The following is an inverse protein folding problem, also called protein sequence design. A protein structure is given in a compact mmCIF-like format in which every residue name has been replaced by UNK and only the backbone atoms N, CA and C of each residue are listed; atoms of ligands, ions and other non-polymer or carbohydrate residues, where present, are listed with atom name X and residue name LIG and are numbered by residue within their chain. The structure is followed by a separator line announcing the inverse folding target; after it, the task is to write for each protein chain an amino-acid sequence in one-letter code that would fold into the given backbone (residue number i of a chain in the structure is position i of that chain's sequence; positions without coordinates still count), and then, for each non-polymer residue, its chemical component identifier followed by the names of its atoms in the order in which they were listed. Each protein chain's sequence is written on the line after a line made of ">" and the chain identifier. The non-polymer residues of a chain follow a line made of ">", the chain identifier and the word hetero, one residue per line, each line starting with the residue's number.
data_IF_426908776491
#
_entry.id   IF_426908776491
#
_cell.length_a   1.000
_cell.length_b   1.000
_cell.length_c   1.000
_cell.angle_alpha   90.00
_cell.angle_beta   90.00
_cell.angle_gamma   90.00
#
_symmetry.space_group_name_H-M   'P 1'
#
loop_
_entity.id
_entity.type
_entity.pdbx_description
1 polymer ?
#
# COMPACT_ATOMS: atom_id res chain seq x y z
N UNK A 1 -24.79 -3.27 13.19
CA UNK A 1 -24.03 -3.32 13.39
C UNK A 1 -23.87 -1.90 13.18
N UNK A 2 -22.85 -1.01 13.94
CA UNK A 2 -23.16 0.45 13.79
C UNK A 2 -21.00 0.54 14.14
N UNK A 3 -20.94 1.63 13.16
CA UNK A 3 -19.48 1.92 12.92
C UNK A 3 -19.62 3.52 13.13
N UNK A 4 -18.38 3.96 14.19
CA UNK A 4 -18.68 5.15 14.72
C UNK A 4 -17.31 5.54 14.63
N UNK A 5 -16.91 6.43 13.67
CA UNK A 5 -15.37 6.93 13.55
C UNK A 5 -15.35 8.71 14.47
N UNK A 6 -14.86 8.76 15.38
CA UNK A 6 -14.27 10.07 16.22
C UNK A 6 -13.44 10.75 15.97
N UNK A 7 -12.64 10.80 14.65
CA UNK A 7 -11.35 11.06 13.77
C UNK A 7 -11.36 11.35 12.93
N UNK A 8 -10.62 12.95 12.39
CA UNK A 8 -10.95 13.12 11.01
C UNK A 8 -9.99 12.45 9.79
N UNK A 9 -9.69 10.90 10.22
CA UNK A 9 -8.90 9.94 9.09
C UNK A 9 -10.03 9.00 8.80
N UNK A 10 -9.99 8.72 7.68
CA UNK A 10 -10.88 8.04 6.75
C UNK A 10 -10.44 6.66 7.53
N UNK A 11 -11.97 5.80 7.51
CA UNK A 11 -11.93 4.71 8.22
C UNK A 11 -12.79 3.53 8.05
N UNK A 12 -13.06 2.47 7.82
CA UNK A 12 -13.98 1.54 7.16
C UNK A 12 -13.55 -0.44 7.99
N UNK A 13 -14.12 -1.05 7.85
CA UNK A 13 -13.73 -2.19 7.99
C UNK A 13 -14.32 -3.28 7.06
N UNK A 14 -13.57 -4.52 7.24
CA UNK A 14 -14.66 -5.41 6.06
C UNK A 14 -14.07 -6.80 7.36
N UNK A 15 -14.87 -8.00 7.09
CA UNK A 15 -14.55 -9.31 7.37
C UNK A 15 -13.80 -9.88 6.59
N UNK A 16 -12.34 -10.98 7.48
CA UNK A 16 -11.47 -12.13 6.69
C UNK A 16 -11.74 -13.24 7.37
N UNK A 17 -11.16 -13.84 7.03
CA UNK A 17 -10.71 -15.36 7.04
C UNK A 17 -9.31 -15.38 7.93
N UNK A 18 -8.99 -15.88 9.11
CA UNK A 18 -7.70 -16.29 9.31
C UNK A 18 -7.18 -17.04 8.82
N UNK A 19 -5.58 -17.40 8.82
CA UNK A 19 -5.19 -18.91 8.56
C UNK A 19 -5.66 -19.92 9.54
N UNK A 20 -5.96 -19.82 10.50
CA UNK A 20 -6.64 -20.73 11.61
C UNK A 20 -8.18 -20.88 11.35
N UNK A 21 -8.90 -20.48 9.97
CA UNK A 21 -9.87 -20.98 9.59
C UNK A 21 -11.44 -19.90 10.27
N UNK A 22 -10.74 -19.29 11.24
CA UNK A 22 -11.57 -18.19 12.03
C UNK A 22 -11.81 -17.14 11.26
N UNK A 23 -13.25 -16.65 11.35
CA UNK A 23 -13.70 -15.15 10.73
C UNK A 23 -12.77 -14.23 11.79
N UNK A 24 -12.65 -12.99 11.31
CA UNK A 24 -12.14 -12.31 11.90
C UNK A 24 -13.14 -10.61 11.20
N UNK A 25 -12.64 -9.54 12.20
CA UNK A 25 -13.56 -8.48 11.54
C UNK A 25 -11.84 -7.79 11.43
N UNK A 26 -11.94 -6.50 10.38
CA UNK A 26 -10.87 -5.82 10.25
C UNK A 26 -11.40 -4.69 10.53
N UNK A 27 -10.82 -3.50 11.09
CA UNK A 27 -10.73 -2.14 10.99
C UNK A 27 -9.75 -1.60 10.62
N UNK A 28 -9.62 -0.89 9.61
CA UNK A 28 -8.87 -0.41 8.96
C UNK A 28 -8.88 1.52 9.35
N UNK A 29 -7.72 2.03 9.72
CA UNK A 29 -7.84 3.65 9.41
C UNK A 29 -6.55 4.12 8.50
N UNK A 30 -7.35 5.53 7.88
CA UNK A 30 -6.03 5.84 7.30
C UNK A 30 -5.70 7.75 6.99
N UNK A 31 -4.37 7.93 7.20
CA UNK A 31 -4.76 9.22 7.70
C UNK A 31 -3.79 9.68 6.27
N UNK A 32 -3.51 10.54 5.97
CA UNK A 32 -3.11 11.50 4.66
C UNK A 32 -2.36 12.67 5.60
N UNK A 33 -0.91 12.66 5.27
CA UNK A 33 -0.63 14.07 5.83
C UNK A 33 0.18 14.94 4.64
N UNK A 34 0.60 15.90 4.58
CA UNK A 34 1.43 16.53 3.94
C UNK A 34 3.30 16.54 4.36
N UNK A 35 4.01 16.47 3.57
CA UNK A 35 5.36 16.40 3.50
C UNK A 35 5.62 17.90 4.17
N UNK A 36 6.49 17.76 5.20
CA UNK A 36 6.96 19.39 5.34
C UNK A 36 8.20 19.90 4.28
N UNK A 37 8.32 21.09 4.06
CA UNK A 37 8.98 21.77 2.98
C UNK A 37 9.99 21.78 3.56
N UNK A 38 11.02 21.55 4.94
CA UNK A 38 12.09 21.60 5.04
C UNK A 38 12.52 20.64 6.40
N UNK A 39 13.27 20.90 6.67
CA UNK A 39 13.88 19.87 7.90
C UNK A 39 13.68 20.58 9.04
N UNK A 40 13.02 21.56 9.31
CA UNK A 40 12.64 22.39 10.26
C UNK A 40 10.92 22.53 10.69
N UNK A 41 10.50 21.76 9.43
CA UNK A 41 9.06 21.79 9.68
C UNK A 41 8.84 20.28 10.08
N UNK A 42 7.59 20.52 10.95
CA UNK A 42 6.42 19.16 10.99
C UNK A 42 5.62 18.77 10.25
N UNK A 43 5.23 17.92 9.76
CA UNK A 43 3.84 17.07 8.71
C UNK A 43 2.84 17.63 9.62
N UNK A 44 1.62 17.92 8.43
CA UNK A 44 0.36 18.47 8.67
C UNK A 44 -0.18 17.64 8.08
N UNK A 45 -1.55 17.33 9.26
CA UNK A 45 -2.67 16.87 8.70
C UNK A 45 -2.97 17.37 7.23
N UNK A 46 -3.18 16.75 6.13
CA UNK A 46 -3.76 17.18 4.98
C UNK A 46 -5.74 17.32 5.01
N UNK A 47 -5.55 18.36 4.55
CA UNK A 47 -7.37 18.64 4.40
C UNK A 47 -7.88 17.95 3.61
N UNK A 48 -7.61 16.85 2.83
CA UNK A 48 -7.89 16.01 1.55
C UNK A 48 -7.17 15.02 1.98
N UNK A 49 -8.11 13.90 2.61
CA UNK A 49 -7.65 12.75 3.34
C UNK A 49 -8.05 11.86 2.10
N UNK A 50 -7.01 10.93 1.80
CA UNK A 50 -7.00 9.80 0.56
C UNK A 50 -8.26 8.57 1.29
N UNK A 51 -8.84 8.04 0.16
CA UNK A 51 -9.69 7.19 0.22
C UNK A 51 -9.00 5.86 0.80
N UNK A 52 -9.70 4.40 1.55
CA UNK A 52 -8.75 3.63 1.66
C UNK A 52 -9.17 2.74 0.24
N UNK A 53 -7.86 1.86 -0.42
CA UNK A 53 -8.06 1.09 -1.28
C UNK A 53 -9.29 -0.17 -0.97
N UNK A 54 -9.79 -1.14 -1.72
CA UNK A 54 -10.77 -1.59 -1.90
C UNK A 54 -9.86 -2.95 -2.72
N UNK A 55 -9.11 -2.32 -3.45
CA UNK A 55 -8.61 -3.63 -4.10
C UNK A 55 -7.42 -2.52 -4.59
N UNK A 56 -6.56 -3.56 -5.12
CA UNK A 56 -4.90 -3.36 -6.05
C UNK A 56 -4.85 -2.61 -7.00
N UNK A 57 -4.28 -1.49 -6.82
CA UNK A 57 -4.37 -0.12 -8.05
C UNK A 57 -2.65 -0.61 -8.78
N UNK A 58 -3.19 -0.84 -10.11
CA UNK A 58 -1.67 -0.84 -11.13
C UNK A 58 -1.42 0.20 -12.25
N UNK A 59 -0.63 0.59 -12.15
CA UNK A 59 -0.03 1.79 -12.91
C UNK A 59 -0.95 1.59 -14.76
N UNK A 60 -1.32 0.42 -15.38
CA UNK A 60 -1.63 0.32 -15.97
C UNK A 60 -2.97 -1.15 -15.91
N UNK A 61 -2.89 -2.12 -17.28
CA UNK A 61 -3.50 -3.01 -16.76
C UNK A 61 -2.94 -4.49 -15.52
N UNK A 62 -4.01 -4.87 -14.97
CA UNK A 62 -3.68 -5.70 -13.89
C UNK A 62 -2.63 -7.29 -14.14
N UNK A 63 -1.68 -7.31 -14.03
CA UNK A 63 -0.50 -8.85 -14.06
C UNK A 63 0.39 -8.16 -14.91
N UNK A 64 0.15 -7.22 -15.97
CA UNK A 64 0.67 -6.60 -16.77
C UNK A 64 1.52 -5.15 -16.40
N UNK A 65 1.11 -4.73 -15.74
CA UNK A 65 1.76 -3.33 -15.18
C UNK A 65 2.19 -3.65 -13.90
N UNK A 66 2.89 -2.46 -13.27
CA UNK A 66 3.28 -2.49 -12.18
C UNK A 66 2.38 -2.10 -11.08
N UNK A 67 1.72 -2.61 -9.65
CA UNK A 67 1.60 -2.44 -8.73
C UNK A 67 2.06 -0.92 -8.11
N UNK A 68 1.01 -0.01 -7.58
CA UNK A 68 0.75 0.87 -6.95
C UNK A 68 0.51 1.44 -5.72
N UNK A 69 -0.97 0.46 -5.62
CA UNK A 69 -1.19 0.50 -4.01
C UNK A 69 -2.06 -0.75 -4.25
N UNK A 70 -1.68 -1.60 -2.49
CA UNK A 70 -2.53 -2.78 -2.40
C UNK A 70 -3.64 -2.70 -1.79
N UNK A 71 -4.30 -3.38 -1.46
CA UNK A 71 -5.39 -3.67 -0.69
C UNK A 71 -5.48 -3.40 0.72
N UNK A 72 -5.96 -2.51 1.11
CA UNK A 72 -5.46 -1.61 2.62
C UNK A 72 -6.41 -3.06 3.91
N UNK A 73 -7.49 -4.07 2.86
CA UNK A 73 -7.88 -4.99 3.99
C UNK A 73 -7.42 -6.04 4.09
N UNK A 74 -5.91 -6.29 4.04
CA UNK A 74 -5.57 -7.02 4.25
C UNK A 74 -5.87 -7.82 5.72
N UNK A 75 -5.79 -9.37 5.73
CA UNK A 75 -6.70 -9.47 6.96
C UNK A 75 -5.51 -9.60 8.29
N UNK A 76 -4.08 -9.44 7.87
CA UNK A 76 -3.26 -9.54 8.83
C UNK A 76 -2.01 -9.30 8.24
N UNK A 77 -1.01 -8.14 9.14
CA UNK A 77 -0.14 -8.10 8.67
C UNK A 77 0.71 -8.24 9.35
N UNK A 78 1.82 -9.03 9.44
CA UNK A 78 3.38 -9.57 10.75
C UNK A 78 3.64 -8.42 10.77
N UNK A 79 3.96 -7.32 10.17
CA UNK A 79 5.09 -6.49 9.70
C UNK A 79 4.64 -5.03 9.02
N UNK A 80 5.06 -3.64 9.24
CA UNK A 80 5.37 -2.61 8.22
C UNK A 80 5.41 -2.40 7.29
N UNK A 81 4.80 -2.42 6.51
CA UNK A 81 5.25 -2.10 4.73
C UNK A 81 5.90 -0.65 4.63
N UNK A 82 6.68 -0.59 4.19
CA UNK A 82 7.26 0.71 3.96
C UNK A 82 7.48 1.06 2.68
N UNK A 83 6.49 1.74 1.77
CA UNK A 83 6.17 1.95 0.24
C UNK A 83 6.74 3.27 -0.22
N UNK A 84 7.17 3.40 -1.12
CA UNK A 84 7.45 5.26 -1.96
C UNK A 84 6.95 4.98 -3.37
N UNK A 85 6.49 6.25 -4.12
CA UNK A 85 6.37 6.21 -5.06
C UNK A 85 6.81 7.72 -5.11
N UNK A 86 8.25 7.39 -5.87
CA UNK A 86 9.35 8.73 -5.76
C UNK A 86 10.09 9.02 -7.43
N UNK A 87 10.72 9.80 -7.04
CA UNK A 87 11.76 9.99 -8.40
C UNK A 87 13.07 10.84 -7.78
N UNK A 88 13.85 10.00 -8.40
CA UNK A 88 15.21 10.34 -8.22
C UNK A 88 15.68 11.83 -8.49
N UNK A 89 16.21 12.91 -7.96
CA UNK A 89 16.29 13.62 -8.29
C UNK A 89 17.63 14.85 -7.84
N UNK A 90 18.46 15.49 -9.00
CA UNK A 90 19.90 15.92 -9.17
C UNK A 90 19.58 17.63 -9.52
N UNK A 91 20.37 18.50 -8.62
CA UNK A 91 20.25 19.66 -8.87
C UNK A 91 21.10 20.17 -10.42
N UNK A 92 22.21 19.28 -10.99
CA UNK A 92 22.45 19.29 -12.49
C UNK A 92 22.61 17.71 -12.65
N UNK A 93 22.51 17.99 -14.11
CA UNK A 93 22.28 16.35 -15.12
C UNK A 93 22.97 15.57 -14.28
N UNK A 94 23.04 14.22 -14.05
CA UNK A 94 23.68 13.52 -13.77
C UNK A 94 23.29 12.21 -14.63
N UNK A 95 24.42 11.08 -14.69
CA UNK A 95 24.44 9.97 -15.48
C UNK A 95 23.80 9.09 -14.09
N UNK A 96 24.26 9.19 -13.22
CA UNK A 96 23.45 8.37 -12.06
C UNK A 96 23.88 8.81 -10.76
N UNK A 97 23.16 8.52 -10.02
CA UNK A 97 23.02 8.86 -8.42
C UNK A 97 23.10 7.87 -7.29
N UNK A 98 23.35 8.26 -6.09
CA UNK A 98 22.67 6.84 -5.24
C UNK A 98 21.38 7.69 -4.30
N UNK A 99 20.39 6.65 -3.88
CA UNK A 99 18.89 7.35 -3.68
C UNK A 99 18.60 6.61 -2.71
N UNK A 100 17.63 6.82 -1.67
CA UNK A 100 17.31 6.28 -0.79
C UNK A 100 16.11 7.07 0.37
N UNK A 101 15.76 6.14 1.29
CA UNK A 101 14.92 6.54 2.83
C UNK A 101 15.59 5.86 4.08
N UNK A 102 15.56 6.34 5.03
CA UNK A 102 15.62 5.43 6.48
C UNK A 102 13.91 5.58 7.32
N UNK A 103 13.74 4.87 8.11
CA UNK A 103 12.68 4.96 8.39
C UNK A 103 13.12 4.54 10.39
N UNK A 104 13.42 4.97 11.04
CA UNK A 104 14.09 4.75 12.54
C UNK A 104 15.05 3.95 12.17
N UNK A 105 15.25 2.45 12.11
CA UNK A 105 16.33 1.61 11.78
C UNK A 105 16.20 1.25 10.59
N UNK A 106 15.20 0.92 9.46
CA UNK A 106 14.89 0.43 8.58
C UNK A 106 15.67 1.77 7.68
N UNK A 107 16.73 1.06 6.49
CA UNK A 107 17.39 1.80 5.37
C UNK A 107 17.42 1.03 4.41
N UNK A 108 17.24 1.62 3.30
CA UNK A 108 17.33 1.23 1.84
C UNK A 108 18.00 2.28 0.86
N UNK A 109 18.88 1.95 0.37
CA UNK A 109 20.11 2.68 -0.67
C UNK A 109 19.87 1.99 -2.23
N UNK A 110 19.94 2.64 -3.03
CA UNK A 110 19.78 2.30 -4.56
C UNK A 110 20.77 2.96 -5.40
N UNK A 111 21.04 2.22 -6.53
CA UNK A 111 21.50 3.23 -7.44
C UNK A 111 20.47 3.56 -8.40
N UNK A 112 20.38 4.75 -8.73
CA UNK A 112 19.55 5.25 -9.77
C UNK A 112 20.73 5.60 -11.25
N UNK A 113 20.27 5.00 -12.35
CA UNK A 113 20.97 5.13 -13.62
C UNK A 113 20.22 5.99 -14.62
N UNK A 114 20.26 7.10 -15.57
CA UNK A 114 20.05 7.35 -16.26
C UNK A 114 19.64 6.24 -17.86
N UNK A 115 18.43 6.99 -18.70
CA UNK A 115 18.20 5.85 -19.86
C UNK A 115 19.68 5.44 -20.37
N UNK A 116 19.83 4.17 -20.54
CA UNK A 116 20.81 3.54 -21.37
C UNK A 116 20.08 2.27 -22.43
N UNK A 117 20.25 2.17 -23.22
CA UNK A 117 20.48 1.15 -24.31
C UNK A 117 21.40 0.10 -24.86
N UNK A 118 21.29 -1.16 -24.99
CA UNK A 118 22.50 -2.00 -25.53
C UNK A 118 22.71 -1.64 -26.82
N UNK A 119 24.40 -1.40 -26.94
CA UNK A 119 25.03 -0.70 -28.28
C UNK A 119 25.83 -2.06 -28.40
N UNK A 120 25.40 -1.77 -30.42
CA UNK A 120 26.82 -2.91 -30.95
C UNK A 120 28.26 -2.09 -30.64
N UNK A 121 29.18 -2.63 -30.22
CA UNK A 121 30.50 -2.09 -30.48
C UNK A 121 31.46 -2.99 -31.48
N UNK A 122 32.83 -2.63 -31.52
CA UNK A 122 33.51 -3.63 -32.37
C UNK A 122 33.74 -5.12 -31.80
N UNK A 123 33.62 -5.04 -30.37
CA UNK A 123 33.69 -6.15 -29.70
C UNK A 123 32.39 -6.72 -29.17
N UNK A 124 31.44 -6.78 -30.01
CA UNK A 124 29.90 -7.49 -29.67
C UNK A 124 28.77 -6.42 -28.94
N UNK A 125 28.45 -6.68 -28.28
CA UNK A 125 27.35 -6.18 -27.98
C UNK A 125 27.43 -5.54 -25.89
N UNK A 126 27.08 -4.39 -26.09
CA UNK A 126 27.74 -3.49 -24.07
C UNK A 126 26.31 -2.97 -24.33
N UNK A 127 26.15 -2.52 -23.03
CA UNK A 127 25.47 -1.12 -22.14
C UNK A 127 26.15 0.14 -22.75
N UNK A 128 24.89 0.97 -23.54
CA UNK A 128 25.75 2.39 -23.64
C UNK A 128 25.48 3.15 -22.85
N UNK A 129 26.35 4.37 -22.88
CA UNK A 129 26.38 5.29 -21.80
C UNK A 129 25.34 5.73 -21.49
N UNK A 130 24.83 6.15 -20.49
CA UNK A 130 23.16 7.01 -20.01
C UNK A 130 23.35 8.09 -20.16
N UNK A 131 22.08 8.41 -20.14
CA UNK A 131 21.59 9.77 -20.83
C UNK A 131 21.51 10.65 -19.48
N UNK A 132 21.82 11.76 -19.14
CA UNK A 132 22.01 12.99 -17.75
C UNK A 132 20.17 12.89 -17.60
N UNK A 133 20.08 12.86 -16.36
CA UNK A 133 18.83 13.26 -15.80
C UNK A 133 19.14 14.02 -14.95
N UNK A 134 18.31 15.00 -14.70
CA UNK A 134 17.66 15.85 -13.23
C UNK A 134 16.52 15.52 -12.37
N UNK A 135 15.76 14.64 -13.46
CA UNK A 135 14.72 14.11 -12.33
C UNK A 135 14.36 12.33 -13.33
N UNK A 136 14.46 11.74 -12.55
CA UNK A 136 14.08 10.07 -12.92
C UNK A 136 13.68 9.32 -12.29
N UNK A 137 11.92 9.19 -12.75
CA UNK A 137 10.91 8.26 -12.06
C UNK A 137 11.65 6.36 -11.65
N UNK A 138 11.30 6.49 -10.13
CA UNK A 138 11.69 5.45 -10.06
C UNK A 138 10.26 4.08 -10.06
N UNK A 139 10.19 3.12 -10.44
CA UNK A 139 9.30 2.06 -11.02
C UNK A 139 9.90 0.82 -11.36
N UNK A 140 9.29 -0.43 -10.73
CA UNK A 140 9.66 -1.96 -11.10
C UNK A 140 9.45 -1.93 -12.86
N UNK A 141 8.30 -1.05 -13.28
CA UNK A 141 8.50 -1.21 -14.53
C UNK A 141 9.56 -0.60 -15.53
N UNK A 142 10.78 0.26 -14.73
CA UNK A 142 12.20 0.39 -14.94
C UNK A 142 13.26 -0.28 -13.99
N UNK A 143 13.01 -1.28 -13.63
CA UNK A 143 14.03 -2.18 -12.95
C UNK A 143 14.32 -3.54 -13.71
N UNK A 144 15.66 -4.18 -13.25
CA UNK A 144 15.44 -5.56 -13.51
C UNK A 144 14.51 -6.52 -13.79
N UNK A 145 14.53 -7.01 -14.83
CA UNK A 145 13.32 -7.75 -14.93
C UNK A 145 12.76 -7.90 -16.57
N UNK A 146 11.71 -8.31 -16.47
CA UNK A 146 10.66 -8.79 -17.91
C UNK A 146 9.99 -9.81 -17.99
N UNK A 147 9.27 -9.87 -18.91
CA UNK A 147 9.18 -11.31 -19.79
C UNK A 147 9.20 -10.93 -21.24
N UNK A 148 9.75 -12.05 -22.10
CA UNK A 148 9.94 -12.23 -23.19
C UNK A 148 9.27 -13.55 -23.99
N UNK A 149 8.73 -13.65 -24.94
CA UNK A 149 7.86 -14.47 -26.07
C UNK A 149 9.15 -15.51 -26.29
N UNK A 150 8.72 -16.76 -25.76
CA UNK A 150 9.60 -17.95 -26.33
C UNK A 150 10.02 -17.74 -27.65
N UNK A 151 8.42 -18.02 -28.81
CA UNK A 151 8.67 -17.70 -29.98
C UNK A 151 7.25 -17.22 -30.46
N UNK A 152 8.13 -15.88 -31.16
CA UNK A 152 7.63 -15.01 -31.85
C UNK A 152 6.58 -15.52 -32.79
N UNK A 153 6.66 -16.67 -33.41
CA UNK A 153 6.10 -17.18 -34.49
C UNK A 153 4.65 -17.96 -34.15
N UNK A 154 4.87 -18.08 -33.27
CA UNK A 154 3.80 -19.32 -32.44
C UNK A 154 2.54 -19.04 -32.68
N UNK A 155 1.30 -19.34 -33.14
CA UNK A 155 0.01 -19.06 -32.62
C UNK A 155 -0.38 -18.59 -31.85
N UNK A 156 -1.20 -17.31 -31.51
CA UNK A 156 -1.31 -16.67 -30.54
C UNK A 156 -2.00 -17.49 -29.35
N UNK A 157 -2.12 -18.34 -29.52
CA UNK A 157 -3.04 -19.17 -28.64
C UNK A 157 -2.03 -20.54 -27.63
N UNK A 158 -0.65 -20.12 -28.71
CA UNK A 158 0.43 -21.02 -28.31
C UNK A 158 1.51 -20.08 -27.23
N UNK A 159 1.41 -18.81 -27.61
CA UNK A 159 2.47 -18.39 -27.17
C UNK A 159 2.64 -18.44 -25.66
N UNK A 160 4.36 -18.33 -25.50
CA UNK A 160 4.73 -18.66 -23.89
C UNK A 160 5.46 -17.29 -24.09
N UNK A 161 5.93 -17.63 -22.61
CA UNK A 161 6.73 -16.44 -22.24
C UNK A 161 7.76 -17.13 -20.97
N UNK A 162 8.99 -16.75 -21.07
CA UNK A 162 10.00 -16.62 -20.06
C UNK A 162 10.22 -15.55 -19.54
N UNK A 163 10.01 -15.42 -18.02
CA UNK A 163 8.95 -14.55 -17.71
C UNK A 163 10.39 -14.65 -15.67
N UNK A 164 10.60 -13.08 -15.77
CA UNK A 164 11.78 -13.28 -14.53
C UNK A 164 10.29 -12.75 -13.52
N UNK A 165 10.14 -13.84 -12.89
CA UNK A 165 9.06 -13.84 -11.92
C UNK A 165 8.95 -13.02 -10.48
N UNK A 166 10.54 -12.23 -10.26
CA UNK A 166 10.66 -11.48 -9.37
C UNK A 166 10.04 -9.93 -9.45
N UNK A 167 10.25 -9.68 -11.00
CA UNK A 167 9.65 -8.66 -11.43
C UNK A 167 9.52 -8.76 -13.13
N UNK A 168 7.71 -9.09 -13.44
CA UNK A 168 7.68 -9.89 -14.57
C UNK A 168 7.50 -8.80 -15.36
N UNK A 169 7.06 -7.19 -14.97
CA UNK A 169 6.52 -6.24 -15.90
C UNK A 169 8.02 -5.21 -15.67
N UNK A 170 9.67 -5.41 -15.68
CA UNK A 170 10.53 -5.15 -15.66
C UNK A 170 11.22 -4.40 -16.69
N UNK A 171 12.19 -4.15 -17.23
CA UNK A 171 12.92 -4.13 -18.59
C UNK A 171 14.73 -5.06 -17.87
N UNK A 172 15.47 -5.62 -19.02
CA UNK A 172 16.53 -6.08 -18.86
C UNK A 172 16.82 -7.17 -18.73
N UNK A 173 15.57 -7.87 -18.62
CA UNK A 173 16.11 -9.47 -18.74
C UNK A 173 15.49 -9.96 -20.00
N UNK A 174 16.39 -10.30 -21.09
CA UNK A 174 16.09 -10.92 -22.34
C UNK A 174 16.72 -12.35 -22.55
N UNK A 175 16.20 -13.42 -21.47
CA UNK A 175 16.83 -14.56 -21.92
C UNK A 175 17.12 -15.35 -23.53
N UNK A 176 15.84 -14.98 -24.36
CA UNK A 176 15.71 -15.87 -25.76
C UNK A 176 16.50 -14.54 -26.46
N UNK A 177 16.97 -13.33 -26.33
CA UNK A 177 17.63 -12.46 -27.13
C UNK A 177 18.51 -13.22 -27.54
N UNK A 178 19.29 -12.83 -28.78
CA UNK A 178 20.59 -13.07 -29.66
C UNK A 178 20.73 -11.77 -29.72
N UNK A 179 22.49 -11.45 -30.02
CA UNK A 179 22.92 -10.46 -29.97
C UNK A 179 22.01 -9.15 -30.80
N UNK A 180 21.97 -9.24 -32.18
CA UNK A 180 21.51 -7.98 -32.98
C UNK A 180 20.02 -7.90 -32.61
N UNK A 181 19.10 -8.69 -31.94
CA UNK A 181 17.99 -8.74 -31.10
C UNK A 181 18.21 -7.69 -29.94
N UNK A 182 19.46 -8.11 -28.72
CA UNK A 182 19.72 -6.80 -28.17
C UNK A 182 19.90 -5.41 -28.41
N UNK A 183 20.03 -5.27 -29.62
CA UNK A 183 20.54 -3.56 -30.15
C UNK A 183 19.39 -2.59 -29.60
N UNK A 184 19.51 -1.83 -29.41
CA UNK A 184 18.92 -0.72 -28.74
C UNK A 184 17.47 -1.37 -28.16
N UNK A 185 17.45 -2.58 -27.25
CA UNK A 185 16.97 -2.90 -26.05
C UNK A 185 17.34 -2.05 -24.63
N UNK A 186 16.09 -1.65 -23.88
CA UNK A 186 16.70 -0.79 -22.84
C UNK A 186 17.43 -1.85 -21.66
N UNK A 187 18.17 -1.17 -21.16
CA UNK A 187 18.74 -1.44 -19.69
C UNK A 187 17.71 -0.93 -18.36
N UNK A 188 18.03 -1.98 -17.37
CA UNK A 188 17.27 -1.43 -16.14
C UNK A 188 17.90 -0.17 -15.30
N UNK A 189 17.17 1.18 -14.83
CA UNK A 189 17.68 2.42 -14.51
C UNK A 189 18.15 2.21 -12.95
N UNK A 190 17.86 0.86 -11.94
CA UNK A 190 17.81 0.79 -10.68
C UNK A 190 19.13 -0.16 -10.42
N UNK A 191 19.75 -0.30 -9.77
CA UNK A 191 20.52 -1.10 -9.22
C UNK A 191 20.95 -1.35 -7.88
N UNK A 192 21.01 -2.28 -7.01
CA UNK A 192 21.82 -2.26 -5.97
C UNK A 192 22.92 -1.63 -5.82
N UNK A 193 23.56 -1.39 -4.87
CA UNK A 193 24.48 -0.63 -5.14
C UNK A 193 26.02 -1.21 -5.60
N UNK A 194 26.15 -2.73 -4.94
CA UNK A 194 27.39 -3.46 -5.06
C UNK A 194 27.23 -4.52 -6.16
N UNK A 195 25.79 -4.53 -6.76
CA UNK A 195 25.51 -5.76 -7.84
C UNK A 195 24.39 -5.32 -9.13
N UNK A 196 25.33 -4.64 -9.95
CA UNK A 196 25.29 -4.75 -11.23
C UNK A 196 24.53 -5.66 -12.34
N UNK A 197 22.91 -5.28 -12.84
CA UNK A 197 22.11 -5.29 -13.48
C UNK A 197 22.42 -5.25 -14.90
N UNK A 198 23.60 -5.68 -15.60
CA UNK A 198 24.11 -5.62 -16.96
C UNK A 198 23.54 -7.12 -17.36
N UNK A 199 23.90 -8.36 -16.68
CA UNK A 199 23.54 -9.50 -17.46
C UNK A 199 22.12 -9.39 -17.81
N UNK A 200 21.51 -9.86 -19.44
CA UNK A 200 20.13 -9.88 -19.82
C UNK A 200 19.98 -11.27 -19.56
N UNK A 201 20.77 -12.58 -19.33
CA UNK A 201 20.28 -13.46 -19.29
C UNK A 201 19.75 -13.85 -17.27
N UNK A 202 20.42 -13.52 -17.04
CA UNK A 202 20.73 -13.40 -15.36
C UNK A 202 19.01 -13.45 -14.76
N UNK A 203 19.38 -15.07 -13.66
CA UNK A 203 17.99 -15.04 -12.65
C UNK A 203 18.30 -14.28 -11.22
N UNK A 204 19.47 -13.68 -11.37
CA UNK A 204 20.20 -13.50 -9.95
C UNK A 204 20.02 -11.94 -9.72
N UNK A 205 19.85 -11.32 -10.10
CA UNK A 205 19.73 -9.72 -10.08
C UNK A 205 18.46 -9.63 -8.89
N UNK A 206 18.08 -8.72 -7.73
CA UNK A 206 17.45 -8.18 -6.79
C UNK A 206 16.34 -7.25 -7.49
N UNK A 207 15.10 -6.82 -8.28
CA UNK A 207 15.09 -5.64 -8.53
C UNK A 207 14.59 -4.48 -7.69
N UNK A 208 15.17 -3.65 -8.12
CA UNK A 208 15.80 -2.46 -7.26
C UNK A 208 14.36 -1.24 -7.67
N UNK A 209 13.61 -1.15 -6.26
CA UNK A 209 12.45 -0.24 -6.60
C UNK A 209 11.94 0.00 -5.08
N UNK A 210 11.42 1.25 -4.71
CA UNK A 210 10.14 1.51 -3.71
C UNK A 210 9.23 0.91 -3.44
N UNK A 211 7.82 0.82 -4.93
CA UNK A 211 6.87 0.34 -4.54
C UNK A 211 6.57 -1.03 -4.21
N UNK A 212 4.84 -1.15 -4.32
CA UNK A 212 4.80 -3.15 -3.72
C UNK A 212 5.11 -3.58 -4.77
N UNK A 213 5.17 -4.98 -4.51
CA UNK A 213 5.40 -6.46 -4.94
C UNK A 213 3.94 -6.90 -5.26
N UNK A 214 3.47 -7.53 -6.46
CA UNK A 214 2.34 -8.07 -6.90
C UNK A 214 2.26 -9.15 -6.22
N UNK A 215 1.04 -9.33 -5.97
CA UNK A 215 0.54 -11.04 -5.59
C UNK A 215 0.77 -12.05 -6.24
N UNK A 216 0.92 -11.68 -7.17
CA UNK A 216 1.37 -12.86 -8.22
C UNK A 216 2.89 -12.95 -8.27
N UNK A 217 3.96 -12.20 -8.56
CA UNK A 217 4.84 -12.25 -8.18
C UNK A 217 5.85 -13.29 -7.77
N UNK A 218 7.06 -13.95 -7.39
CA UNK A 218 7.41 -14.92 -6.51
C UNK A 218 7.83 -14.56 -5.32
N UNK A 219 8.38 -13.15 -4.95
CA UNK A 219 8.47 -12.94 -3.48
C UNK A 219 6.72 -12.90 -2.99
N UNK A 220 6.10 -12.88 -3.48
CA UNK A 220 4.49 -12.94 -3.10
C UNK A 220 4.17 -14.48 -3.32
N UNK A 221 4.11 -15.04 -4.65
CA UNK A 221 3.26 -16.05 -4.97
C UNK A 221 3.71 -17.12 -4.06
N UNK A 222 4.71 -17.43 -3.85
CA UNK A 222 5.33 -18.66 -3.72
C UNK A 222 5.20 -18.77 -1.49
N UNK A 223 4.24 -17.33 -1.41
CA UNK A 223 3.69 -17.75 0.05
C UNK A 223 2.31 -18.07 -0.27
N UNK A 224 1.87 -18.13 -0.83
CA UNK A 224 0.42 -18.22 -1.14
C UNK A 224 0.18 -19.40 -0.63
N UNK A 225 0.84 -20.54 -0.52
CA UNK A 225 0.13 -22.17 -0.14
C UNK A 225 -0.06 -23.21 -1.46
N UNK A 226 -0.19 -24.00 -1.38
CA UNK A 226 -0.13 -25.10 -2.43
C UNK A 226 -2.09 -25.20 -2.48
N UNK A 227 -2.55 -24.91 -3.84
CA UNK A 227 -3.82 -25.22 -3.93
C UNK A 227 -3.63 -26.44 -5.03
N UNK A 228 -4.11 -27.49 -4.34
CA UNK A 228 -4.32 -28.57 -5.20
C UNK A 228 -4.93 -29.91 -5.10
N UNK A 229 -5.36 -30.94 -5.79
CA UNK A 229 -6.62 -31.46 -5.80
C UNK A 229 -7.10 -32.09 -4.27
N UNK A 230 -6.12 -32.37 -3.44
CA UNK A 230 -6.36 -32.23 -1.95
C UNK A 230 -6.57 -31.08 -1.50
N UNK A 231 -6.34 -30.13 -1.82
CA UNK A 231 -7.14 -29.02 -1.27
C UNK A 231 -8.05 -28.57 -1.56
N UNK A 232 -8.56 -28.75 -2.75
CA UNK A 232 -10.25 -28.53 -3.50
C UNK A 232 -10.93 -30.05 -2.81
N UNK A 233 -10.70 -31.01 -2.24
CA UNK A 233 -11.53 -31.98 -2.07
C UNK A 233 -11.37 -32.18 -0.83
N UNK A 234 -10.61 -31.67 0.18
CA UNK A 234 -10.30 -31.72 1.94
C UNK A 234 -9.98 -30.36 2.60
N UNK A 235 -9.78 -29.29 1.92
CA UNK A 235 -9.18 -28.38 2.73
C UNK A 235 -10.27 -26.95 2.24
N UNK A 236 -10.72 -27.10 0.92
CA UNK A 236 -11.22 -25.41 0.85
C UNK A 236 -12.68 -25.82 1.26
N UNK A 237 -13.33 -24.58 2.01
CA UNK A 237 -13.08 -23.37 1.54
C UNK A 237 -12.27 -22.42 2.04
N UNK A 238 -11.40 -23.10 2.81
CA UNK A 238 -10.30 -22.73 3.94
C UNK A 238 -8.82 -22.45 3.00
N UNK A 239 -7.87 -21.33 3.98
CA UNK A 239 -6.17 -21.39 3.13
C UNK A 239 -5.53 -22.84 2.93
N UNK A 240 -4.93 -23.02 2.50
CA UNK A 240 -3.92 -23.89 2.51
C UNK A 240 -3.23 -24.01 3.65
N UNK A 241 -2.30 -25.21 4.22
CA UNK A 241 -1.89 -25.21 5.57
C UNK A 241 -0.36 -24.55 5.57
N UNK A 242 0.10 -24.88 4.44
CA UNK A 242 1.69 -23.98 4.11
C UNK A 242 1.46 -22.62 3.53
N UNK A 243 0.03 -22.00 3.49
CA UNK A 243 -0.25 -20.42 3.57
C UNK A 243 0.66 -19.81 4.50
N UNK A 244 1.67 -18.72 4.05
CA UNK A 244 2.58 -17.90 4.86
C UNK A 244 1.63 -16.29 5.07
N UNK A 245 1.55 -16.32 6.11
CA UNK A 245 0.43 -14.99 6.05
C UNK A 245 1.52 -13.72 5.59
N UNK A 246 3.29 -13.48 5.61
CA UNK A 246 3.60 -12.90 5.03
C UNK A 246 3.40 -12.23 3.49
N UNK A 247 2.47 -13.74 2.92
CA UNK A 247 1.93 -12.93 1.75
C UNK A 247 1.02 -11.57 1.53
N UNK A 248 0.74 -11.28 3.11
CA UNK A 248 -0.18 -10.32 2.89
C UNK A 248 0.90 -8.86 2.97
N UNK A 249 2.20 -8.98 3.09
CA UNK A 249 3.31 -7.68 3.04
C UNK A 249 3.33 -7.58 2.13
N UNK A 250 3.14 -6.38 1.37
CA UNK A 250 3.16 -5.93 -0.42
C UNK A 250 4.39 -5.06 -0.24
N UNK A 251 5.33 -4.84 1.11
CA UNK A 251 6.45 -4.51 0.50
C UNK A 251 7.74 -5.38 0.03
N UNK A 252 8.81 -5.14 -0.20
CA UNK A 252 9.79 -6.27 -0.64
C UNK A 252 10.51 -6.41 0.95
N UNK A 253 11.20 -7.55 1.14
CA UNK A 253 12.05 -7.57 3.00
C UNK A 253 12.83 -6.76 2.95
N UNK A 254 13.30 -5.95 2.40
CA UNK A 254 14.42 -5.03 2.63
C UNK A 254 13.45 -3.53 2.48
N UNK A 255 12.23 -3.40 3.10
CA UNK A 255 11.26 -2.49 2.83
C UNK A 255 10.53 -2.81 3.99
N UNK A 256 10.39 -3.52 5.26
CA UNK A 256 9.32 -4.61 5.75
C UNK A 256 10.26 -3.90 7.23
N UNK A 257 9.62 -3.52 8.12
CA UNK A 257 9.76 -3.33 9.64
C UNK A 257 9.17 -3.06 10.64
N UNK A 258 9.54 -3.50 11.80
CA UNK A 258 8.32 -3.83 13.05
C UNK A 258 7.17 -2.42 12.74
N UNK A 259 6.35 -2.87 13.42
CA UNK A 259 4.88 -2.03 13.00
C UNK A 259 5.13 -0.58 14.07
N UNK A 260 4.95 0.39 13.12
CA UNK A 260 5.56 1.71 13.48
C UNK A 260 4.54 2.78 14.82
N UNK A 261 5.02 3.19 15.25
CA UNK A 261 4.44 3.58 16.46
C UNK A 261 4.06 5.27 16.56
N UNK A 262 5.03 5.81 15.92
CA UNK A 262 5.28 7.24 15.45
C UNK A 262 6.18 8.17 16.07
N UNK A 263 6.94 8.56 16.33
CA UNK A 263 8.06 9.57 16.50
C UNK A 263 9.27 9.28 15.69
N UNK A 264 9.01 8.36 14.94
CA UNK A 264 10.44 7.71 14.43
C UNK A 264 10.54 8.58 13.42
N UNK A 265 12.29 8.85 13.09
CA UNK A 265 12.86 9.88 12.31
C UNK A 265 12.53 9.35 10.92
N UNK A 266 12.24 9.82 10.08
CA UNK A 266 12.70 9.45 8.46
C UNK A 266 13.00 10.56 8.01
N UNK A 267 13.69 10.08 6.95
CA UNK A 267 14.96 11.12 6.04
C UNK A 267 14.86 10.50 4.48
N UNK A 268 15.10 11.12 3.75
CA UNK A 268 14.63 10.93 2.68
C UNK A 268 16.08 11.42 1.57
N UNK A 269 16.36 10.51 0.96
CA UNK A 269 18.15 11.27 0.50
C UNK A 269 17.78 11.08 -1.18
N UNK A 270 17.71 12.49 -1.97
CA UNK A 270 17.66 12.53 -3.53
C UNK A 270 16.76 11.90 -3.93
N UNK A 271 14.97 11.69 -2.98
CA UNK A 271 13.85 11.48 -3.60
C UNK A 271 12.98 13.05 -3.21
N UNK A 272 13.31 13.95 -3.65
CA UNK A 272 12.81 15.34 -2.91
C UNK A 272 13.66 16.50 -3.92
N UNK A 273 13.11 17.19 -4.14
CA UNK A 273 14.13 18.86 -5.36
C UNK A 273 14.75 19.15 -4.37
N UNK A 274 14.72 19.49 -3.65
CA UNK A 274 15.93 19.79 -2.49
C UNK A 274 16.83 19.41 -1.53
N UNK A 275 17.26 18.11 -2.21
CA UNK A 275 18.38 17.00 -1.91
C UNK A 275 17.83 16.35 -0.74
N UNK A 276 17.86 16.41 0.89
CA UNK A 276 17.23 15.92 1.43
C UNK A 276 16.63 16.27 2.57
N UNK A 277 15.56 15.31 2.96
CA UNK A 277 14.05 15.67 3.79
C UNK A 277 14.13 15.07 5.27
N UNK A 278 14.53 15.50 6.08
CA UNK A 278 14.31 15.02 7.18
C UNK A 278 13.42 15.19 8.52
N UNK A 279 12.73 14.70 8.75
CA UNK A 279 11.17 14.64 10.21
C UNK A 279 11.28 13.41 11.01
N UNK A 280 10.21 14.01 11.69
CA UNK A 280 9.67 12.49 12.58
C UNK A 280 8.33 12.65 12.24
N UNK A 281 8.19 11.13 11.84
CA UNK A 281 6.57 11.10 12.41
C UNK A 281 5.67 11.23 13.02
N UNK A 282 4.75 11.62 12.76
CA UNK A 282 3.51 12.57 13.60
C UNK A 282 3.09 10.98 14.58
N UNK A 283 2.84 11.75 16.14
CA UNK A 283 2.55 10.76 17.05
C UNK A 283 0.99 10.82 17.48
N UNK A 284 0.37 9.52 16.65
CA UNK A 284 -0.70 9.33 16.67
C UNK A 284 -1.05 8.54 17.83
N UNK A 285 -2.33 8.87 18.90
CA UNK A 285 -3.08 7.55 19.39
C UNK A 285 -4.05 7.60 18.70
N UNK A 286 -4.45 6.01 18.64
CA UNK A 286 -5.54 5.69 17.72
C UNK A 286 -6.12 4.30 18.16
N UNK A 287 -7.15 4.69 19.49
CA UNK A 287 -7.80 3.95 19.87
C UNK A 287 -8.93 3.06 18.84
N UNK A 288 -8.81 1.68 18.72
CA UNK A 288 -9.70 0.90 17.92
C UNK A 288 -10.53 0.03 19.01
N UNK A 289 -12.14 0.35 18.89
CA UNK A 289 -12.64 -0.76 19.98
C UNK A 289 -14.00 -1.31 19.06
N UNK A 290 -14.45 -2.54 20.20
CA UNK A 290 -15.20 -2.81 19.57
C UNK A 290 -16.35 -3.27 20.77
N UNK A 291 -17.72 -3.01 20.72
CA UNK A 291 -18.58 -3.23 21.77
C UNK A 291 -19.93 -4.63 20.95
N UNK A 292 -19.38 -5.46 21.75
CA UNK A 292 -20.54 -6.59 21.40
C UNK A 292 -22.03 -6.19 21.63
N UNK A 293 -23.24 -6.76 21.14
CA UNK A 293 -24.12 -7.31 21.42
C UNK A 293 -25.16 -7.30 23.02
N UNK A 294 -23.93 -8.01 23.64
CA UNK A 294 -24.19 -8.06 24.91
C UNK A 294 -23.64 -7.33 25.68
N UNK A 295 -23.13 -6.02 25.28
CA UNK A 295 -22.71 -4.28 25.86
C UNK A 295 -21.03 -4.86 26.70
N UNK A 296 -20.49 -5.60 25.99
CA UNK A 296 -18.49 -6.08 26.34
C UNK A 296 -17.98 -5.81 25.86
N UNK A 297 -17.05 -5.10 26.02
CA UNK A 297 -16.25 -3.68 25.33
C UNK A 297 -14.47 -4.68 25.22
N UNK A 298 -14.60 -4.45 24.29
CA UNK A 298 -12.45 -4.74 23.78
C UNK A 298 -11.62 -3.60 23.00
N UNK A 299 -11.06 -3.36 23.81
CA UNK A 299 -9.71 -2.40 22.98
C UNK A 299 -9.08 -3.56 22.07
N UNK A 300 -8.72 -3.14 21.20
CA UNK A 300 -8.21 -4.04 19.91
C UNK A 300 -6.59 -3.01 19.87
N UNK A 301 -5.86 -3.66 19.46
CA UNK A 301 -4.27 -3.48 19.20
C UNK A 301 -3.94 -2.89 17.71
N UNK A 302 -4.41 -1.90 17.82
CA UNK A 302 -4.57 -0.84 16.80
C UNK A 302 -2.70 -0.42 16.22
N UNK A 303 -2.00 -1.00 15.05
CA UNK A 303 -0.88 -0.78 14.84
C UNK A 303 -0.92 0.04 13.35
N UNK A 304 0.24 0.72 12.62
CA UNK A 304 0.79 1.08 11.73
C UNK A 304 1.00 0.31 11.07
N UNK A 305 0.87 -0.16 10.42
CA UNK A 305 1.22 -1.69 9.33
C UNK A 305 1.71 -1.50 8.04
N UNK A 306 1.27 0.26 7.38
CA UNK A 306 1.89 0.06 6.27
C UNK A 306 2.02 1.62 5.83
N UNK A 307 2.85 2.30 6.09
CA UNK A 307 3.81 3.93 5.31
C UNK A 307 4.18 3.90 3.65
N UNK A 308 3.01 5.03 3.50
CA UNK A 308 2.92 5.24 1.80
C UNK A 308 4.07 6.51 1.60
N UNK A 309 5.22 6.58 1.17
CA UNK A 309 5.56 8.32 0.86
C UNK A 309 5.08 8.44 -0.57
N UNK A 310 4.86 9.76 -1.28
CA UNK A 310 4.75 10.38 -2.16
C UNK A 310 5.01 11.50 -2.61
N UNK A 311 6.59 11.51 -2.43
CA UNK A 311 7.33 12.93 -2.18
C UNK A 311 6.98 13.87 -3.98
N UNK A 312 6.71 13.47 -4.84
CA UNK A 312 6.17 14.22 -6.30
C UNK A 312 4.87 14.92 -5.88
N UNK A 313 4.03 13.74 -5.18
CA UNK A 313 2.67 14.63 -4.53
C UNK A 313 2.65 15.25 -3.27
N UNK A 314 3.72 16.08 -2.93
CA UNK A 314 4.05 16.35 -1.52
C UNK A 314 3.02 15.16 -0.24
N UNK A 315 3.18 14.53 0.21
CA UNK A 315 2.42 13.57 0.77
C UNK A 315 2.51 12.10 1.28
N UNK A 316 2.18 11.93 2.39
CA UNK A 316 2.88 10.29 2.82
C UNK A 316 1.45 10.41 3.78
N UNK A 317 1.27 8.61 3.82
CA UNK A 317 -0.13 8.30 4.34
C UNK A 317 0.05 7.18 5.41
N UNK A 318 -0.10 6.96 6.62
CA UNK A 318 -0.48 6.24 7.48
C UNK A 318 -1.69 5.11 7.39
N UNK A 319 -1.47 3.99 7.55
CA UNK A 319 -2.54 3.02 7.71
C UNK A 319 -2.58 1.79 8.98
N UNK A 320 -3.15 2.17 10.07
CA UNK A 320 -3.68 1.51 11.17
C UNK A 320 -4.32 0.27 10.97
N UNK A 321 -4.17 -0.93 11.53
CA UNK A 321 -5.09 -2.20 11.41
C UNK A 321 -5.58 -2.44 12.18
N UNK A 322 -6.79 -3.06 12.57
CA UNK A 322 -6.73 -3.63 14.37
C UNK A 322 -7.88 -4.55 13.54
N UNK A 323 -7.40 -5.64 14.37
CA UNK A 323 -8.63 -7.43 13.99
C UNK A 323 -8.95 -7.80 15.36
N UNK A 324 -10.30 -8.60 14.93
CA UNK A 324 -10.96 -9.25 16.35
C UNK A 324 -11.29 -10.20 15.36
N UNK A 325 -11.29 -11.51 16.50
CA UNK A 325 -11.65 -12.92 15.94
C UNK A 325 -13.18 -12.84 16.05
N UNK A 326 -13.86 -13.39 15.41
CA UNK A 326 -15.39 -13.98 15.40
C UNK A 326 -15.76 -15.03 15.83
N UNK A 327 -16.63 -14.93 17.27
CA UNK A 327 -16.66 -16.71 18.07
C UNK A 327 -17.39 -17.21 17.39
N UNK A 328 -18.88 -16.84 17.24
CA UNK A 328 -20.40 -17.51 16.59
C UNK A 328 -20.72 -16.92 15.11
N UNK A 329 -20.79 -15.74 15.60
CA UNK A 329 -21.66 -14.96 14.32
C UNK A 329 -21.28 -12.82 14.38
N UNK A 330 -21.24 -13.15 12.97
CA UNK A 330 -21.12 -11.54 12.78
C UNK A 330 -21.74 -10.47 13.17
N UNK A 331 -23.39 -11.24 13.73
CA UNK A 331 -24.18 -10.47 14.24
C UNK A 331 -23.61 -10.17 16.17
N UNK A 332 -22.99 -10.70 17.09
CA UNK A 332 -22.38 -10.66 17.94
C UNK A 332 -21.29 -9.02 17.99
N UNK A 333 -21.41 -8.78 16.68
CA UNK A 333 -20.59 -7.43 16.89
C UNK A 333 -21.73 -5.66 17.06
N UNK A 334 -22.01 -5.77 17.83
CA UNK A 334 -22.75 -4.34 17.83
C UNK A 334 -22.40 -3.09 17.92
N UNK A 335 -21.24 -2.71 18.34
CA UNK A 335 -20.71 -0.79 17.61
C UNK A 335 -19.41 -1.24 17.31
N UNK A 336 -18.67 -0.70 16.38
CA UNK A 336 -16.98 -0.46 16.31
C UNK A 336 -17.27 1.06 16.24
N UNK A 337 -15.77 0.86 16.94
CA UNK A 337 -15.50 2.71 17.50
C UNK A 337 -13.62 2.82 16.74
N UNK A 338 -13.95 4.11 16.02
CA UNK A 338 -12.21 4.66 15.64
C UNK A 338 -12.08 5.64 16.73
N UNK A 339 -11.04 5.61 17.42
CA UNK A 339 -10.84 7.14 18.28
C UNK A 339 -11.69 7.61 19.53
N UNK A 340 -11.53 8.35 20.38
CA UNK A 340 -12.29 8.53 21.41
C UNK A 340 -13.48 8.94 21.17
N UNK A 341 -14.42 8.45 21.78
CA UNK A 341 -15.67 8.83 21.76
C UNK A 341 -16.06 9.98 22.60
N UNK A 342 -16.91 10.63 22.59
CA UNK A 342 -16.84 12.20 23.37
C UNK A 342 -17.94 11.34 24.59
N UNK A 343 -18.25 12.06 25.96
CA UNK A 343 -18.75 11.72 26.96
C UNK A 343 -20.23 11.66 26.47
N UNK A 344 -20.99 13.22 25.55
CA UNK A 344 -21.96 13.03 25.20
C UNK A 344 -22.54 11.73 23.90
N UNK A 345 -21.45 11.00 22.95
CA UNK A 345 -22.02 10.21 22.47
C UNK A 345 -22.07 9.04 23.33
N UNK A 346 -21.24 8.49 24.29
CA UNK A 346 -21.50 7.50 25.46
C UNK A 346 -22.61 7.48 26.22
N UNK A 347 -23.11 9.04 26.45
CA UNK A 347 -24.42 9.05 26.74
C UNK A 347 -25.55 8.87 25.92
N UNK A 348 -25.97 9.18 24.99
CA UNK A 348 -26.56 9.31 23.52
C UNK A 348 -26.93 7.55 23.48
N UNK A 349 -25.54 6.84 23.71
CA UNK A 349 -25.89 5.52 23.08
C UNK A 349 -26.08 4.93 24.33
N UNK A 350 -25.96 5.17 25.42
CA UNK A 350 -27.01 4.68 26.84
C UNK A 350 -28.43 4.69 26.97
N UNK A 351 -28.51 5.62 26.15
CA UNK A 351 -30.01 5.90 26.64
C UNK A 351 -30.78 5.46 24.86
N UNK A 352 -30.13 4.71 23.90
CA UNK A 352 -30.46 4.80 22.78
C UNK A 352 -31.31 5.62 22.05
N UNK A 353 -30.34 7.11 22.30
CA UNK A 353 -30.87 7.96 21.34
C UNK A 353 -29.76 8.71 20.30
N UNK A 354 -30.03 8.83 19.17
CA UNK A 354 -29.27 9.47 18.34
C UNK A 354 -28.18 10.61 18.77
N UNK A 355 -26.77 10.41 18.68
CA UNK A 355 -25.99 10.91 18.83
C UNK A 355 -25.71 12.25 17.34
N UNK A 356 -25.70 13.06 17.85
CA UNK A 356 -25.29 14.61 17.05
C UNK A 356 -24.32 15.24 17.45
N UNK A 357 -22.93 15.35 16.78
CA UNK A 357 -21.80 16.02 17.00
C UNK A 357 -22.36 17.81 16.59
N UNK A 358 -21.33 18.81 18.00
CA UNK A 358 -21.69 20.22 18.07
C UNK A 358 -21.46 20.81 16.85
N UNK A 359 -20.76 20.33 16.17
CA UNK A 359 -20.67 21.09 14.96
C UNK A 359 -21.68 20.43 13.92
N UNK A 360 -22.27 19.43 14.08
CA UNK A 360 -23.76 19.56 13.07
C UNK A 360 -24.97 19.61 13.76
N UNK A 361 -24.77 20.09 15.34
CA UNK A 361 -25.85 20.88 15.59
C UNK A 361 -27.09 21.72 15.06
N UNK A 362 -26.76 22.55 14.52
CA UNK A 362 -27.56 23.58 13.09
C UNK A 362 -27.74 23.10 12.27
N UNK A 363 -27.39 21.88 11.72
CA UNK A 363 -27.71 21.42 10.36
C UNK A 363 -28.87 20.25 10.69
N UNK A 364 -28.71 19.46 12.01
CA UNK A 364 -29.79 18.68 12.77
C UNK A 364 -30.83 19.63 13.30
N UNK A 365 -30.90 20.63 14.29
CA UNK A 365 -32.10 21.76 14.37
C UNK A 365 -32.27 22.08 13.18
N UNK A 366 -32.43 22.55 11.93
CA UNK A 366 -32.98 22.64 10.79
C UNK A 366 -34.35 21.60 10.23
N UNK A 367 -33.03 20.42 9.92
CA UNK A 367 -33.80 19.36 9.79
C UNK A 367 -34.34 18.94 10.29
N UNK A 368 -34.74 18.74 11.99
CA UNK A 368 -36.22 18.31 12.92
C UNK A 368 -37.10 19.63 12.79
N UNK A 369 -36.39 20.92 12.41
CA UNK A 369 -37.70 22.09 12.18
C UNK A 369 -38.33 21.62 11.12
N UNK A 370 -37.96 21.05 9.84
CA UNK A 370 -38.22 20.92 8.87
C UNK A 370 -39.47 19.51 9.00
N UNK A 371 -39.00 18.58 9.71
CA UNK A 371 -39.88 17.56 9.57
C UNK A 371 -40.91 17.67 10.83
N UNK A 372 -40.88 18.84 11.70
CA UNK A 372 -41.98 19.33 12.45
C UNK A 372 -43.06 20.04 11.55
N UNK A 373 -42.40 20.85 10.96
CA UNK A 373 -43.61 21.44 9.71
C UNK A 373 -44.07 20.56 8.81
N UNK A 374 -43.65 19.84 8.58
CA UNK A 374 -44.34 18.70 7.48
C UNK A 374 -45.62 17.98 8.26
N UNK A 375 -45.17 17.61 9.72
CA UNK A 375 -46.08 16.99 10.37
C UNK A 375 -47.54 18.33 11.01
N UNK A 376 -47.04 19.10 11.11
CA UNK A 376 -48.19 20.03 10.94
C UNK A 376 -49.02 20.63 10.06
N UNK A 377 -48.90 19.87 9.09
CA UNK A 377 -49.33 20.34 7.52
C UNK A 377 -50.08 19.07 7.11
N UNK A 378 -50.09 18.18 7.82
CA UNK A 378 -50.60 16.55 7.69
C UNK A 378 -51.39 16.32 8.82
N UNK A 379 -51.50 16.75 10.00
CA UNK A 379 -52.79 16.75 10.70
C UNK A 379 -53.98 17.98 10.50
N UNK A 380 -55.02 17.37 9.65
CA UNK A 380 -56.40 18.68 9.44
C UNK A 380 -57.24 18.77 10.80
N UNK A 381 -56.89 19.65 11.81
CA UNK A 381 -57.89 20.05 12.46
C UNK A 381 -59.10 19.36 12.23
N UNK A 382 -59.55 18.69 13.14
CA UNK A 382 -60.92 18.08 13.39
C UNK A 382 -61.47 18.34 14.74
N UNK A 383 -61.71 19.80 14.62
CA UNK A 383 -62.79 20.49 15.82
C UNK A 383 -63.99 20.73 15.28
N UNK A 384 -64.86 19.94 14.85
CA UNK A 384 -66.05 20.78 14.85
C UNK A 384 -66.77 20.11 14.19
#
# INVERSE_FOLDING_TARGET
>A
MNFFNATPFVADYTFGLKKSGRNCLVIVTKATYMLPRNNNEQPRLSKNQLDLHKSDIYSGEAGQSTPLYDNDFAPYKPKCDVILHASAYSEKPVTEMIVGFRVGKLEKLMKVIGPRYYRKTVIGIKPGEPIPFTRQPISYDTAYGGSEIDNPKAPREEITYTSFMRNPVGIGFYPNSNSDELVDKPLPLTEALNEPAVDCKSTKPIPQAFGPVARNWSPRSTLGGTYDQNWSDNVAPFLPGDFNEQYYQCAPEDQQCDHLHGGEMLTLMGLVPQGNLTFHLPEVTLPMQVIMTNGDRHNLDSRVDTLTIEPDKNRFTLVWRAHVGIRRSKHEIGTLIVGTPTRGWEHARLVDKPYVAMKNLCAFGRYVSNLRHEREIDEPNNIN
#
